data_IF_829466941032
#
_entry.id   IF_829466941032
#
_cell.length_a   1.000
_cell.length_b   1.000
_cell.length_c   1.000
_cell.angle_alpha   90.00
_cell.angle_beta   90.00
_cell.angle_gamma   90.00
#
_symmetry.space_group_name_H-M   'P 1'
#
loop_
_entity.id
_entity.type
_entity.pdbx_description
1 polymer ?
#
# COMPACT_ATOMS: atom_id res chain seq x y z
N UNK A 1 -6.36 0.78 -7.54
CA UNK A 1 -6.20 2.20 -7.58
C UNK A 1 -6.97 3.54 -7.99
N UNK A 2 -8.01 3.14 -9.34
CA UNK A 2 -8.60 4.15 -9.50
C UNK A 2 -8.25 4.90 -10.94
N UNK A 3 -7.59 4.66 -11.38
CA UNK A 3 -7.27 5.04 -12.21
C UNK A 3 -7.35 6.22 -13.20
N UNK A 4 -8.44 5.12 -13.62
CA UNK A 4 -10.06 5.16 -14.17
C UNK A 4 -10.74 5.75 -14.19
N UNK A 5 -11.15 6.10 -12.55
CA UNK A 5 -12.27 6.83 -11.98
C UNK A 5 -12.85 7.64 -12.59
N UNK A 6 -13.85 7.41 -13.15
CA UNK A 6 -15.03 8.96 -13.54
C UNK A 6 -16.19 9.58 -12.84
N UNK A 7 -16.54 9.03 -11.72
CA UNK A 7 -17.34 8.76 -10.99
C UNK A 7 -17.24 10.37 -10.13
N UNK A 8 -18.66 10.67 -9.59
CA UNK A 8 -18.99 12.06 -8.97
C UNK A 8 -18.71 11.81 -7.67
N UNK A 9 -17.99 11.51 -6.68
CA UNK A 9 -17.54 11.00 -5.25
C UNK A 9 -16.71 12.75 -4.92
N UNK A 10 -17.40 13.53 -4.12
CA UNK A 10 -16.31 14.52 -3.85
C UNK A 10 -16.44 14.99 -2.41
N UNK A 11 -16.49 13.62 -1.35
CA UNK A 11 -16.17 14.13 -0.07
C UNK A 11 -15.19 12.65 0.08
N UNK A 12 -14.16 13.50 1.32
CA UNK A 12 -13.42 12.18 1.94
C UNK A 12 -13.70 11.18 2.62
N UNK A 13 -12.76 10.37 3.12
CA UNK A 13 -13.13 9.64 4.27
C UNK A 13 -13.69 9.54 5.26
N UNK A 14 -13.00 11.51 6.12
CA UNK A 14 -13.50 11.77 6.88
C UNK A 14 -14.83 12.77 6.99
N UNK A 15 -15.01 12.35 5.70
CA UNK A 15 -16.93 13.22 5.65
C UNK A 15 -16.14 14.81 4.84
N UNK A 16 -14.69 15.51 4.73
CA UNK A 16 -14.27 16.45 4.35
C UNK A 16 -14.91 16.61 3.15
N UNK A 17 -15.12 18.08 2.99
CA UNK A 17 -15.44 18.19 0.97
C UNK A 17 -14.42 18.55 0.11
N UNK A 18 -14.43 17.95 -0.97
CA UNK A 18 -13.27 18.04 -1.75
C UNK A 18 -13.06 19.48 -2.19
N UNK A 19 -11.89 19.94 -2.47
CA UNK A 19 -11.88 21.28 -3.59
C UNK A 19 -11.48 21.11 -4.76
N UNK A 20 -11.71 21.82 -5.65
CA UNK A 20 -11.87 21.94 -7.09
C UNK A 20 -10.06 22.03 -7.06
N UNK A 21 -10.07 21.10 -8.57
CA UNK A 21 -8.67 20.91 -8.80
C UNK A 21 -7.34 21.96 -10.10
N UNK A 22 -9.06 22.78 -10.30
CA UNK A 22 -8.59 23.74 -11.17
C UNK A 22 -7.72 25.12 -10.24
N UNK A 23 -6.69 25.47 -10.28
CA UNK A 23 -5.50 26.44 -9.24
C UNK A 23 -4.89 25.60 -8.46
N UNK A 24 -4.76 24.12 -8.45
CA UNK A 24 -3.51 23.32 -8.01
C UNK A 24 -2.77 22.57 -8.92
N UNK A 25 -2.66 22.57 -10.32
CA UNK A 25 -1.66 22.23 -11.15
C UNK A 25 -0.16 22.35 -10.80
N UNK A 26 0.01 23.36 -10.00
CA UNK A 26 1.86 23.52 -9.58
C UNK A 26 1.70 22.62 -8.39
N UNK A 27 1.30 21.76 -7.87
CA UNK A 27 1.59 21.07 -6.54
C UNK A 27 2.10 20.37 -7.46
N UNK A 28 3.00 19.36 -6.36
CA UNK A 28 4.22 18.31 -7.23
C UNK A 28 3.44 17.09 -6.54
N UNK A 29 2.35 16.98 -5.77
CA UNK A 29 1.57 15.83 -5.94
C UNK A 29 0.31 15.79 -7.14
N UNK A 30 0.26 16.43 -8.07
CA UNK A 30 -0.05 16.45 -8.97
C UNK A 30 0.49 16.74 -10.29
N UNK A 31 0.64 15.54 -10.43
CA UNK A 31 2.17 15.28 -11.88
C UNK A 31 1.26 15.93 -13.32
N UNK A 32 1.93 16.73 -13.97
CA UNK A 32 1.22 17.34 -15.50
C UNK A 32 1.04 16.21 -16.18
N UNK A 33 1.32 15.00 -15.87
CA UNK A 33 1.05 13.50 -16.59
C UNK A 33 -0.42 13.40 -16.01
N UNK A 34 -0.59 13.05 -14.85
CA UNK A 34 -1.59 13.54 -14.04
C UNK A 34 -3.13 14.18 -14.35
N UNK A 35 -2.75 15.62 -14.67
CA UNK A 35 -3.81 16.28 -14.93
C UNK A 35 -4.14 16.03 -16.73
N UNK A 36 -3.12 15.72 -17.27
CA UNK A 36 -3.34 14.92 -18.40
C UNK A 36 -4.05 13.55 -18.46
N UNK A 37 -4.55 12.83 -17.08
CA UNK A 37 -5.12 11.77 -17.01
C UNK A 37 -6.81 11.96 -16.38
N UNK A 38 -6.99 13.21 -16.37
CA UNK A 38 -7.89 13.80 -16.21
C UNK A 38 -8.84 13.48 -16.70
N UNK A 39 -9.45 12.74 -18.01
CA UNK A 39 -9.85 12.06 -18.77
C UNK A 39 -10.64 13.53 -19.92
N UNK A 40 -10.14 13.58 -20.78
CA UNK A 40 -10.12 14.52 -21.73
C UNK A 40 -11.77 14.25 -22.39
N UNK A 41 -12.74 13.71 -22.14
CA UNK A 41 -14.16 13.70 -22.28
C UNK A 41 -14.93 13.73 -20.64
N UNK A 42 -14.62 15.04 -19.91
CA UNK A 42 -15.70 15.65 -18.97
C UNK A 42 -14.67 16.57 -18.01
N UNK A 43 -13.37 16.81 -18.28
CA UNK A 43 -12.52 17.59 -17.89
C UNK A 43 -13.50 19.14 -17.98
N UNK A 44 -14.37 19.21 -17.22
CA UNK A 44 -14.15 20.75 -16.30
C UNK A 44 -13.62 20.45 -15.18
N UNK A 45 -12.52 21.08 -15.06
CA UNK A 45 -11.12 21.09 -14.10
C UNK A 45 -12.03 21.98 -12.53
N UNK A 46 -12.86 22.40 -12.87
CA UNK A 46 -13.86 23.43 -11.96
C UNK A 46 -14.45 22.04 -10.75
N UNK A 47 -14.69 20.81 -11.09
CA UNK A 47 -15.33 19.99 -10.45
C UNK A 47 -14.14 19.45 -9.22
N UNK A 48 -14.92 19.06 -8.51
CA UNK A 48 -13.92 18.46 -7.04
C UNK A 48 -14.09 16.95 -6.93
N UNK A 49 -14.54 16.26 -8.03
CA UNK A 49 -14.34 14.65 -8.06
C UNK A 49 -13.14 13.75 -7.68
N UNK A 50 -12.99 13.08 -6.81
CA UNK A 50 -12.36 12.54 -6.63
C UNK A 50 -11.49 11.49 -7.66
N UNK A 51 -9.97 12.00 -7.56
CA UNK A 51 -9.45 11.17 -8.25
C UNK A 51 -8.00 10.87 -7.81
N UNK A 52 -7.53 9.82 -8.88
CA UNK A 52 -6.14 9.57 -8.40
C UNK A 52 -4.89 9.91 -9.68
N UNK A 53 -4.45 10.87 -9.91
CA UNK A 53 -3.49 11.78 -10.84
C UNK A 53 -2.15 11.09 -11.21
N UNK A 54 -1.57 10.82 -9.75
CA UNK A 54 -0.30 11.14 -9.13
C UNK A 54 -0.28 9.01 -9.15
N UNK A 55 -1.48 8.26 -9.55
CA UNK A 55 -1.03 6.86 -9.37
C UNK A 55 -1.06 6.28 -7.89
N UNK A 56 -0.87 7.09 -6.45
CA UNK A 56 -1.61 7.29 -5.38
C UNK A 56 -1.87 5.59 -5.07
N UNK A 57 -0.90 4.85 -4.37
CA UNK A 57 -1.45 2.95 -4.11
C UNK A 57 -2.57 3.67 -3.19
N UNK A 58 -2.91 4.60 -2.19
CA UNK A 58 -4.06 4.50 -1.62
C UNK A 58 -5.22 5.07 -2.45
N UNK A 59 -4.97 4.99 -3.43
CA UNK A 59 -6.34 5.31 -4.24
C UNK A 59 -6.92 6.37 -4.46
N UNK A 60 -7.92 6.70 -4.98
CA UNK A 60 -8.74 7.72 -4.78
C UNK A 60 -8.55 9.14 -3.37
N UNK A 61 -8.24 10.12 -3.96
CA UNK A 61 -8.16 11.38 -2.99
C UNK A 61 -8.39 12.95 -3.88
N UNK A 62 -8.71 13.65 -3.11
CA UNK A 62 -9.09 15.20 -3.62
C UNK A 62 -8.23 16.03 -2.35
N UNK A 63 -8.33 17.21 -2.67
CA UNK A 63 -7.85 18.38 -1.56
C UNK A 63 -8.55 18.89 -0.61
N UNK A 64 -8.40 19.00 0.70
CA UNK A 64 -9.70 19.52 1.80
C UNK A 64 -9.56 20.69 2.41
N UNK A 65 -10.30 22.01 2.40
CA UNK A 65 -10.53 22.94 3.12
C UNK A 65 -9.23 23.95 2.56
N UNK A 66 -9.37 25.18 2.85
CA UNK A 66 -8.19 26.29 2.57
C UNK A 66 -7.86 26.89 3.95
N UNK A 67 -6.81 27.21 4.20
CA UNK A 67 -5.89 27.74 5.12
C UNK A 67 -5.78 26.84 6.31
N UNK A 68 -4.58 26.28 6.58
CA UNK A 68 -3.27 26.33 7.37
C UNK A 68 -2.70 24.86 7.44
N UNK A 69 -2.29 24.87 6.36
CA UNK A 69 -1.49 23.67 5.82
C UNK A 69 -1.64 22.69 4.70
N UNK A 70 -1.27 21.65 4.11
CA UNK A 70 -1.30 21.02 3.10
C UNK A 70 -2.34 20.14 2.89
N UNK A 71 -3.52 20.11 3.21
CA UNK A 71 -4.74 19.45 3.71
C UNK A 71 -5.26 18.70 2.39
N UNK A 72 -5.31 17.46 2.10
CA UNK A 72 -5.43 16.89 1.29
C UNK A 72 -6.42 15.15 1.74
N UNK A 73 -6.73 14.40 1.48
CA UNK A 73 -7.87 13.25 1.80
C UNK A 73 -7.83 11.74 0.68
N UNK A 74 -8.13 10.93 1.70
CA UNK A 74 -8.32 10.23 0.66
C UNK A 74 -9.17 9.93 0.28
N UNK A 75 -10.44 9.11 -0.66
CA UNK A 75 -11.95 9.29 -0.94
C UNK A 75 -12.28 7.58 -0.76
N UNK A 76 -13.06 7.51 0.21
CA UNK A 76 -13.60 6.14 -0.14
C UNK A 76 -14.70 6.07 -1.15
N UNK A 77 -14.20 5.57 -1.97
CA UNK A 77 -15.12 5.13 -3.23
C UNK A 77 -15.27 3.88 -2.99
N UNK A 78 -16.17 3.35 -3.33
CA UNK A 78 -16.68 1.75 -3.44
C UNK A 78 -15.84 1.39 -4.78
N UNK A 79 -14.79 0.35 -4.92
CA UNK A 79 -14.45 -0.02 -6.70
C UNK A 79 -15.37 -0.63 -7.20
N UNK A 80 -15.57 -0.45 -8.61
CA UNK A 80 -16.52 -0.65 -9.60
C UNK A 80 -16.91 -2.41 -8.91
N UNK A 81 -16.28 -2.99 -8.54
CA UNK A 81 -16.42 -4.29 -7.80
C UNK A 81 -16.76 -4.42 -5.95
N UNK A 82 -17.38 -3.23 -5.55
CA UNK A 82 -18.46 -3.04 -4.67
C UNK A 82 -19.99 -2.68 -4.77
N UNK A 83 -20.29 -4.77 -5.28
CA UNK A 83 -21.45 -4.95 -4.47
C UNK A 83 -20.58 -5.84 -3.48
N UNK A 84 -19.99 -5.57 -2.56
CA UNK A 84 -19.34 -5.84 -0.84
C UNK A 84 -20.99 -6.76 -0.75
N UNK A 85 -21.70 -7.13 -1.40
CA UNK A 85 -22.83 -8.21 -1.15
C UNK A 85 -22.45 -9.60 -1.85
N UNK A 86 -21.27 -10.00 -2.12
CA UNK A 86 -20.58 -11.49 -2.96
C UNK A 86 -19.62 -12.01 -1.44
N UNK A 87 -19.81 -12.46 -0.65
CA UNK A 87 -19.32 -12.79 0.36
C UNK A 87 -18.23 -13.96 -0.77
N UNK A 88 -17.17 -14.37 -0.20
CA UNK A 88 -16.66 -16.18 -0.85
C UNK A 88 -17.21 -16.95 0.06
N UNK A 89 -18.31 -17.10 -1.53
CA UNK A 89 -19.23 -18.57 -1.33
C UNK A 89 -18.57 -19.96 -1.49
N UNK A 90 -18.42 -20.39 -0.08
CA UNK A 90 -18.05 -21.58 -0.51
C UNK A 90 -16.55 -21.70 -0.86
N UNK A 91 -15.45 -21.46 -0.76
CA UNK A 91 -14.27 -21.26 -0.63
C UNK A 91 -13.48 -21.35 -2.27
N UNK A 92 -14.23 -20.72 -2.66
CA UNK A 92 -13.96 -19.71 -4.26
C UNK A 92 -13.69 -18.38 -3.95
N UNK A 93 -12.68 -17.52 -4.72
CA UNK A 93 -12.84 -16.03 -4.12
C UNK A 93 -14.13 -15.44 -5.24
N UNK A 94 -13.98 -14.48 -4.77
CA UNK A 94 -15.98 -13.89 -5.52
C UNK A 94 -15.78 -13.72 -6.42
N UNK A 95 -16.19 -13.68 -7.00
CA UNK A 95 -17.00 -13.58 -9.08
C UNK A 95 -15.87 -11.91 -9.46
N UNK A 96 -14.95 -12.39 -9.96
CA UNK A 96 -13.70 -11.40 -10.44
C UNK A 96 -13.06 -11.09 -9.71
N UNK A 97 -12.83 -11.86 -8.25
CA UNK A 97 -11.04 -11.86 -7.87
C UNK A 97 -10.22 -12.47 -8.23
N UNK A 98 -9.45 -12.03 -8.49
CA UNK A 98 -7.88 -13.23 -8.70
C UNK A 98 -7.27 -13.76 -7.76
N UNK A 99 -6.95 -15.36 -7.68
CA UNK A 99 -5.67 -15.69 -6.72
C UNK A 99 -4.70 -15.31 -7.31
N UNK A 100 -4.44 -13.47 -7.34
CA UNK A 100 -3.03 -13.22 -7.23
C UNK A 100 -3.07 -11.66 -7.09
N UNK A 101 -2.04 -11.01 -6.63
CA UNK A 101 -1.99 -9.50 -6.30
C UNK A 101 -1.50 -8.73 -7.58
N UNK A 102 -1.40 -7.71 -7.93
CA UNK A 102 -1.58 -6.82 -9.11
C UNK A 102 -0.32 -6.00 -8.49
N UNK A 103 -0.24 -5.69 -6.92
CA UNK A 103 0.27 -4.21 -6.48
C UNK A 103 1.37 -4.71 -5.94
N UNK A 104 2.66 -4.30 -5.62
CA UNK A 104 3.51 -4.94 -4.59
C UNK A 104 2.77 -4.85 -3.30
N UNK A 105 3.39 -5.31 -2.36
CA UNK A 105 2.40 -5.87 -0.65
C UNK A 105 1.32 -6.53 -0.74
N UNK A 106 0.58 -6.68 -1.99
CA UNK A 106 -0.59 -7.31 -2.24
C UNK A 106 -1.76 -6.85 -1.57
N UNK A 107 -1.51 -5.59 -0.67
CA UNK A 107 -3.09 -5.14 0.26
C UNK A 107 -4.07 -5.17 -0.42
N UNK A 108 -3.82 -5.00 -1.48
CA UNK A 108 -5.23 -5.28 -2.34
C UNK A 108 -5.94 -6.87 -2.53
N UNK A 109 -5.30 -7.43 -2.43
CA UNK A 109 -5.57 -9.21 -2.21
C UNK A 109 -6.83 -9.25 -1.79
N UNK A 110 -7.56 -10.02 -2.30
CA UNK A 110 -8.85 -10.50 -1.33
C UNK A 110 -9.17 -11.65 -1.80
N UNK A 111 -8.44 -12.90 -2.51
CA UNK A 111 -8.25 -13.92 -2.57
C UNK A 111 -8.57 -14.56 -1.30
N UNK A 112 -9.19 -15.93 -1.91
CA UNK A 112 -9.13 -17.04 -0.94
C UNK A 112 -7.93 -17.92 -0.36
N UNK A 113 -7.00 -17.38 -0.28
CA UNK A 113 -5.52 -18.89 -0.17
C UNK A 113 -5.20 -18.06 1.46
N UNK A 114 -5.30 -19.45 2.28
CA UNK A 114 -5.57 -19.55 3.56
C UNK A 114 -4.24 -20.32 4.16
N UNK A 115 -3.52 -20.71 3.61
CA UNK A 115 -2.44 -21.51 3.88
C UNK A 115 -1.06 -20.56 4.21
N UNK A 116 -0.06 -20.48 4.62
CA UNK A 116 1.24 -19.50 5.21
C UNK A 116 1.97 -20.44 3.75
N UNK A 117 3.28 -19.26 3.99
CA UNK A 117 4.36 -20.24 2.30
C UNK A 117 5.25 -21.60 3.42
N UNK A 118 4.77 -22.19 4.53
CA UNK A 118 5.59 -22.81 4.79
C UNK A 118 4.15 -24.31 5.35
N UNK A 119 2.80 -23.63 4.61
CA UNK A 119 1.83 -24.57 4.62
C UNK A 119 1.47 -24.74 5.55
N UNK A 120 1.59 -23.86 7.20
CA UNK A 120 0.43 -23.95 8.09
C UNK A 120 -1.48 -23.03 7.79
N UNK A 121 -2.06 -23.88 8.50
CA UNK A 121 -3.40 -23.20 8.19
C UNK A 121 -3.43 -21.38 9.25
N UNK A 122 -4.42 -20.55 8.25
CA UNK A 122 -3.98 -19.05 8.69
C UNK A 122 -5.48 -19.26 10.10
N UNK A 123 -5.13 -18.39 10.60
CA UNK A 123 -5.85 -18.48 11.58
C UNK A 123 -7.58 -17.26 11.51
N UNK A 124 -8.05 -17.18 12.19
CA UNK A 124 -9.25 -15.85 11.82
C UNK A 124 -8.88 -14.83 12.52
N UNK A 125 -9.11 -13.86 11.42
CA UNK A 125 -8.57 -12.02 11.58
C UNK A 125 -9.67 -11.90 12.79
N UNK A 126 -11.12 -11.89 12.53
CA UNK A 126 -12.25 -11.42 13.52
C UNK A 126 -11.77 -11.92 15.47
N UNK A 127 -11.55 -13.35 15.46
CA UNK A 127 -10.72 -13.89 16.85
C UNK A 127 -9.44 -12.82 17.52
N UNK A 128 -8.92 -12.38 16.77
CA UNK A 128 -7.25 -11.81 17.15
C UNK A 128 -7.05 -12.49 18.77
N UNK A 129 -6.49 -13.53 17.79
CA UNK A 129 -5.71 -14.80 18.71
C UNK A 129 -4.65 -14.09 19.35
N UNK A 130 -4.08 -13.26 18.99
CA UNK A 130 -2.40 -12.45 19.78
C UNK A 130 -3.14 -10.74 20.27
N UNK A 131 -4.15 -10.58 19.51
CA UNK A 131 -4.62 -9.14 20.36
C UNK A 131 -4.36 -8.53 19.11
N UNK A 132 -3.97 -6.98 19.24
CA UNK A 132 -3.44 -6.32 17.91
C UNK A 132 -2.10 -6.63 17.54
N UNK A 133 -1.75 -6.46 16.52
CA UNK A 133 -0.12 -6.28 16.06
C UNK A 133 0.33 -5.16 16.12
N UNK A 134 1.56 -5.27 16.40
CA UNK A 134 2.40 -4.00 17.02
C UNK A 134 2.68 -2.73 15.60
N UNK A 135 2.65 -3.18 14.50
CA UNK A 135 2.23 -2.87 13.26
C UNK A 135 0.85 -1.46 13.12
N UNK A 136 -0.17 -2.50 13.68
CA UNK A 136 -1.70 -1.29 13.61
C UNK A 136 -1.43 0.04 14.36
N UNK A 137 -1.84 0.82 13.48
CA UNK A 137 -1.83 2.52 14.04
C UNK A 137 -2.62 2.15 15.52
N UNK A 138 -2.20 2.97 16.70
CA UNK A 138 -3.30 2.47 17.54
C UNK A 138 -4.18 3.96 18.07
N UNK A 139 -4.04 4.34 17.01
CA UNK A 139 -5.41 5.72 17.10
C UNK A 139 -6.51 5.28 15.78
N UNK A 140 -6.28 3.99 15.02
CA UNK A 140 -7.34 3.46 14.07
C UNK A 140 -8.38 2.25 15.13
N UNK A 141 -9.20 2.02 14.53
CA UNK A 141 -9.78 0.87 14.65
C UNK A 141 -9.40 -0.84 14.12
N UNK A 142 -9.17 -1.60 14.56
CA UNK A 142 -8.89 -2.41 14.12
C UNK A 142 -9.19 -2.91 12.69
N UNK A 143 -10.62 -2.63 12.19
CA UNK A 143 -11.27 -2.56 10.91
C UNK A 143 -10.95 -1.78 10.35
N UNK A 144 -10.15 -0.64 10.52
CA UNK A 144 -10.00 0.62 9.68
C UNK A 144 -8.43 0.14 9.00
N UNK A 145 -7.81 -0.76 9.65
CA UNK A 145 -6.75 -1.44 8.62
C UNK A 145 -7.15 -2.51 7.48
N UNK A 146 -7.94 -2.66 7.59
CA UNK A 146 -8.37 -3.52 6.53
C UNK A 146 -9.16 -2.91 5.19
N UNK A 147 -8.39 -2.26 4.60
CA UNK A 147 -8.70 -1.34 3.92
C UNK A 147 -9.37 -1.54 2.35
N UNK A 148 -9.09 -3.01 1.61
CA UNK A 148 -9.72 -3.31 0.76
C UNK A 148 -10.44 -4.92 1.28
N UNK A 149 -10.56 -5.23 2.53
CA UNK A 149 -11.17 -6.43 3.73
C UNK A 149 -12.21 -5.79 4.29
N UNK A 150 -12.68 -6.91 5.05
CA UNK A 150 -13.17 -6.61 6.69
C UNK A 150 -12.70 -8.35 7.25
N UNK A 151 -12.34 -7.97 8.33
CA UNK A 151 -11.75 -8.70 9.59
C UNK A 151 -13.19 -9.77 9.46
N UNK A 152 -14.23 -9.79 9.53
CA UNK A 152 -15.27 -10.56 9.95
C UNK A 152 -15.56 -11.83 8.29
N UNK A 153 -15.31 -10.80 7.37
CA UNK A 153 -16.13 -11.48 6.21
C UNK A 153 -14.53 -12.22 5.64
N UNK A 154 -13.56 -11.99 5.87
CA UNK A 154 -12.12 -12.22 5.40
C UNK A 154 -11.96 -13.25 6.23
N UNK A 155 -12.56 -14.07 6.89
CA UNK A 155 -12.08 -15.52 7.97
C UNK A 155 -10.93 -15.58 8.15
N UNK A 156 -10.43 -16.42 7.41
CA UNK A 156 -9.03 -17.11 7.59
C UNK A 156 -8.32 -16.84 6.51
N UNK A 157 -8.93 -15.80 5.47
CA UNK A 157 -7.76 -15.84 4.19
C UNK A 157 -6.88 -14.51 4.86
N UNK A 158 -5.42 -15.02 3.49
CA UNK A 158 -4.79 -13.84 3.81
C UNK A 158 -4.54 -12.79 3.52
N UNK A 159 -4.43 -11.47 4.49
CA UNK A 159 -4.55 -9.97 3.90
C UNK A 159 -3.24 -9.57 3.94
N UNK A 160 -2.93 -8.38 3.87
CA UNK A 160 -2.15 -7.45 4.17
C UNK A 160 -2.75 -5.94 4.38
N UNK A 161 -3.43 -5.92 6.23
CA UNK A 161 -4.20 -4.97 6.31
C UNK A 161 -2.70 -4.31 7.17
N UNK A 162 -1.21 -4.17 7.04
CA UNK A 162 -0.44 -3.35 7.76
C UNK A 162 0.45 -3.20 6.15
N UNK A 163 1.84 -2.83 6.48
CA UNK A 163 2.99 -2.27 5.49
C UNK A 163 3.99 -3.29 5.05
N UNK A 164 3.40 -4.36 5.47
CA UNK A 164 4.35 -5.50 5.20
C UNK A 164 4.14 -6.04 3.96
N UNK A 165 5.79 -7.03 3.61
CA UNK A 165 5.78 -6.90 2.15
C UNK A 165 4.70 -8.00 1.16
N UNK A 166 4.34 -8.45 1.99
CA UNK A 166 3.32 -10.21 1.28
C UNK A 166 1.80 -10.36 2.56
N UNK A 167 0.87 -10.62 1.41
CA UNK A 167 -0.31 -11.02 2.47
C UNK A 167 0.25 -12.28 3.61
N UNK A 168 -0.44 -11.98 4.34
CA UNK A 168 -0.10 -12.81 5.63
C UNK A 168 -1.37 -12.92 6.47
N UNK A 169 -1.01 -14.16 7.32
CA UNK A 169 -1.96 -14.62 8.47
C UNK A 169 -1.73 -14.95 9.76
N UNK A 170 -2.41 -15.00 10.81
CA UNK A 170 -1.52 -15.39 12.05
C UNK A 170 -2.03 -16.97 11.71
N UNK A 171 -1.29 -17.38 12.65
CA UNK A 171 -0.95 -18.74 12.61
C UNK A 171 -0.89 -19.46 14.56
N UNK A 172 -1.16 -20.59 14.55
CA UNK A 172 -1.13 -21.43 15.64
C UNK A 172 0.53 -21.77 15.83
N UNK A 173 1.58 -21.12 16.06
CA UNK A 173 2.61 -21.74 16.55
C UNK A 173 3.11 -21.02 17.99
N UNK A 174 4.17 -22.11 18.88
CA UNK A 174 4.71 -21.22 19.76
C UNK A 174 5.06 -19.97 20.10
N UNK A 175 6.37 -20.14 18.60
CA UNK A 175 7.51 -19.75 18.17
C UNK A 175 7.09 -18.03 17.19
N UNK A 176 6.02 -18.72 16.19
CA UNK A 176 5.46 -17.72 15.09
C UNK A 176 4.15 -17.12 15.62
N UNK A 177 4.03 -15.76 15.64
CA UNK A 177 2.33 -15.37 15.76
C UNK A 177 1.95 -15.31 14.23
N UNK A 178 2.49 -15.13 13.18
CA UNK A 178 2.20 -14.53 12.11
C UNK A 178 3.09 -15.24 11.14
N UNK A 179 2.39 -15.77 9.87
CA UNK A 179 3.79 -15.96 8.85
C UNK A 179 3.16 -15.15 7.07
N UNK A 180 4.12 -15.07 6.32
CA UNK A 180 3.59 -14.57 5.31
C UNK A 180 2.85 -15.75 4.28
N UNK A 181 2.21 -14.91 3.50
CA UNK A 181 1.24 -16.36 2.56
C UNK A 181 2.24 -16.44 1.13
N UNK A 182 1.85 -17.51 0.52
CA UNK A 182 2.82 -17.89 -0.77
C UNK A 182 1.68 -17.28 -1.99
N UNK A 183 1.50 -16.07 -2.07
CA UNK A 183 0.33 -16.12 -3.07
C UNK A 183 1.19 -15.23 -4.26
N UNK A 184 0.89 -15.44 -6.02
CA UNK A 184 1.62 -15.28 -6.69
C UNK A 184 1.45 -13.74 -7.03
N UNK A 185 2.01 -12.89 -8.11
CA UNK A 185 1.58 -11.99 -8.85
C UNK A 185 0.58 -12.46 -10.07
N UNK A 186 -0.11 -11.55 -10.58
CA UNK A 186 -0.75 -11.85 -11.66
C UNK A 186 -0.64 -11.92 -12.72
N UNK A 187 -0.44 -12.82 -13.68
CA UNK A 187 0.32 -13.14 -15.33
C UNK A 187 1.00 -11.70 -15.49
N UNK A 188 -0.56 -11.13 -15.82
CA UNK A 188 -0.29 -9.35 -16.47
C UNK A 188 0.44 -8.46 -16.29
N UNK A 189 1.35 -8.76 -14.85
CA UNK A 189 1.93 -7.91 -14.00
C UNK A 189 3.39 -7.97 -13.71
N UNK A 190 4.46 -9.01 -14.71
CA UNK A 190 5.53 -9.05 -14.27
C UNK A 190 6.05 -7.53 -14.02
N UNK A 191 7.29 -8.20 -13.50
CA UNK A 191 8.55 -6.83 -12.59
C UNK A 191 7.89 -5.29 -12.29
N UNK A 192 6.83 -5.34 -11.36
CA UNK A 192 6.44 -4.28 -10.81
C UNK A 192 6.48 -4.34 -9.42
N UNK A 193 7.76 -5.21 -9.15
CA UNK A 193 8.31 -4.73 -7.64
C UNK A 193 9.66 -4.08 -8.04
N UNK A 194 10.63 -4.02 -9.34
CA UNK A 194 11.54 -3.07 -9.55
C UNK A 194 11.24 -1.75 -10.20
N UNK A 195 10.40 -0.99 -9.73
CA UNK A 195 9.72 0.03 -9.67
C UNK A 195 8.52 0.54 -8.52
N UNK A 196 8.58 1.99 -8.87
CA UNK A 196 7.47 2.23 -7.27
C UNK A 196 6.15 3.09 -8.42
N UNK A 197 5.66 2.89 -7.33
CA UNK A 197 3.97 3.51 -8.36
C UNK A 197 3.77 4.81 -7.30
N UNK A 198 4.10 5.28 -6.35
CA UNK A 198 4.19 6.47 -5.18
C UNK A 198 5.80 7.05 -5.26
N UNK A 199 5.90 8.54 -4.83
CA UNK A 199 6.31 9.24 -4.90
C UNK A 199 7.18 8.38 -3.54
N UNK A 200 6.60 8.37 -2.53
CA UNK A 200 7.20 7.24 -1.38
C UNK A 200 7.73 6.42 -1.26
N UNK A 201 7.26 5.35 -2.09
CA UNK A 201 7.18 4.26 -2.92
C UNK A 201 7.72 2.96 -1.81
N UNK A 202 6.23 3.38 -1.26
CA UNK A 202 6.47 2.68 0.02
C UNK A 202 6.02 1.23 -0.25
N UNK A 203 5.52 0.84 -1.59
CA UNK A 203 5.34 -0.41 -2.28
C UNK A 203 6.10 -0.89 -2.88
N UNK A 204 7.48 -0.48 -2.76
CA UNK A 204 8.54 -0.98 -3.69
C UNK A 204 8.90 -1.76 -2.96
N UNK A 205 8.53 -3.13 -3.47
CA UNK A 205 9.55 -4.53 -3.06
C UNK A 205 10.64 -5.08 -4.02
N UNK A 206 11.55 -4.17 -4.58
CA UNK A 206 12.21 -4.70 -5.51
C UNK A 206 13.85 -4.67 -5.26
N UNK A 207 14.86 -5.19 -5.72
CA UNK A 207 15.87 -5.70 -5.33
C UNK A 207 17.32 -4.51 -5.55
N UNK A 208 16.84 -3.05 -5.74
CA UNK A 208 17.80 -2.12 -5.74
C UNK A 208 18.53 -2.01 -4.80
N UNK A 209 19.86 -2.21 -4.41
CA UNK A 209 20.69 -1.81 -3.31
C UNK A 209 21.88 -0.40 -3.48
N UNK A 210 21.32 0.18 -4.41
CA UNK A 210 22.50 1.19 -4.31
C UNK A 210 21.71 2.56 -4.01
N UNK A 211 22.04 3.39 -3.38
CA UNK A 211 21.90 4.97 -3.38
C UNK A 211 21.94 5.74 -4.47
N UNK A 212 21.45 6.90 -4.68
CA UNK A 212 21.55 7.94 -5.36
C UNK A 212 22.92 8.43 -5.41
N UNK A 213 23.87 8.74 -4.83
CA UNK A 213 25.16 8.80 -4.98
C UNK A 213 26.24 7.06 -5.26
N UNK A 214 25.52 6.31 -5.43
CA UNK A 214 25.99 5.14 -6.07
C UNK A 214 26.62 4.57 -4.78
N UNK A 215 26.25 4.62 -3.59
CA UNK A 215 27.01 3.73 -1.99
C UNK A 215 26.28 2.70 -2.14
N UNK A 216 26.57 1.39 -2.22
CA UNK A 216 26.17 0.10 -1.43
C UNK A 216 25.24 0.50 -0.44
N UNK A 217 24.07 -0.44 0.11
CA UNK A 217 23.27 -0.34 1.05
C UNK A 217 23.93 -0.80 2.25
N UNK A 218 23.81 -0.79 3.82
CA UNK A 218 23.54 -1.81 4.52
C UNK A 218 22.76 -2.33 4.58
N UNK A 219 22.90 -4.07 5.36
CA UNK A 219 21.31 -4.58 5.46
C UNK A 219 20.89 -4.15 6.67
N UNK A 220 19.88 -4.51 6.54
CA UNK A 220 18.64 -4.03 7.68
C UNK A 220 18.84 -4.59 8.64
N UNK A 221 18.86 -5.90 8.78
CA UNK A 221 19.17 -6.50 10.15
C UNK A 221 20.16 -6.71 10.71
N UNK A 222 21.44 -5.70 10.31
CA UNK A 222 22.78 -5.39 10.81
C UNK A 222 22.72 -4.03 11.72
N UNK A 223 21.64 -3.49 11.73
CA UNK A 223 21.04 -2.11 12.39
C UNK A 223 21.08 -2.38 14.05
N UNK A 224 21.90 -1.67 14.51
CA UNK A 224 21.19 -2.03 16.00
C UNK A 224 20.97 -0.50 16.93
N UNK A 225 19.51 -1.05 17.90
CA UNK A 225 19.07 0.10 18.48
C UNK A 225 20.01 1.18 19.15
N UNK A 226 21.58 1.08 18.87
CA UNK A 226 22.25 2.00 19.32
C UNK A 226 23.07 3.01 18.43
N UNK A 227 22.44 2.70 17.05
CA UNK A 227 23.16 3.10 15.86
C UNK A 227 21.46 4.52 15.02
N UNK A 228 20.50 4.17 15.96
CA UNK A 228 19.58 4.57 15.65
C UNK A 228 18.15 5.11 16.33
N UNK A 229 18.22 6.52 16.47
CA UNK A 229 17.04 7.16 17.36
C UNK A 229 15.57 6.56 17.72
N UNK A 230 15.44 6.04 15.97
CA UNK A 230 14.01 5.21 15.63
C UNK A 230 14.41 4.12 15.20
N UNK A 231 15.26 3.26 15.22
CA UNK A 231 14.85 2.01 14.60
C UNK A 231 13.82 0.79 15.12
N UNK A 232 13.41 1.56 16.08
CA UNK A 232 11.94 0.76 17.02
C UNK A 232 10.70 1.12 15.85
N UNK A 233 11.03 1.90 15.44
CA UNK A 233 9.57 2.25 14.40
C UNK A 233 9.76 1.77 12.61
N UNK A 234 10.28 1.11 12.68
CA UNK A 234 10.42 -0.03 11.35
C UNK A 234 9.31 -1.48 11.76
N UNK A 235 8.63 -1.32 10.71
CA UNK A 235 7.88 -3.06 10.96
C UNK A 235 9.24 -4.20 10.96
N UNK A 236 9.12 -4.98 11.93
CA UNK A 236 9.44 -6.27 12.31
C UNK A 236 9.81 -7.13 11.35
N UNK A 237 9.36 -7.51 10.21
CA UNK A 237 9.98 -8.33 9.36
C UNK A 237 10.79 -7.35 8.38
N UNK A 238 10.72 -5.76 7.90
CA UNK A 238 11.71 -4.86 7.65
C UNK A 238 12.95 -5.06 8.30
N UNK A 239 13.33 -5.19 9.46
CA UNK A 239 14.63 -5.24 10.66
C UNK A 239 14.65 -6.44 10.55
N UNK A 240 14.56 -7.76 10.19
CA UNK A 240 15.12 -8.79 10.02
C UNK A 240 15.15 -8.85 8.40
N UNK A 241 15.25 -7.99 7.44
CA UNK A 241 15.44 -8.21 6.34
C UNK A 241 16.99 -8.73 6.21
N UNK A 242 17.48 -9.89 5.54
CA UNK A 242 18.67 -10.41 5.36
C UNK A 242 19.56 -9.96 4.30
N UNK A 243 18.90 -8.74 3.73
CA UNK A 243 19.26 -7.85 2.78
C UNK A 243 19.06 -6.24 2.75
N UNK A 244 19.62 -5.64 1.93
CA UNK A 244 20.34 -4.56 2.02
C UNK A 244 19.43 -3.46 0.65
N UNK A 245 17.88 -4.22 0.61
CA UNK A 245 17.06 -3.34 -0.74
C UNK A 245 16.64 -1.92 -0.23
N UNK A 246 16.63 -1.15 -0.94
CA UNK A 246 15.72 -0.15 -0.80
C UNK A 246 14.58 -0.13 -0.09
N UNK A 247 13.90 0.89 0.58
CA UNK A 247 12.76 1.01 1.47
C UNK A 247 12.15 2.04 1.70
N UNK A 248 10.96 2.30 1.84
CA UNK A 248 10.13 3.28 2.89
C UNK A 248 9.45 2.92 3.79
N UNK A 249 9.36 1.82 4.52
CA UNK A 249 8.55 0.98 5.23
C UNK A 249 7.78 1.69 6.02
N UNK A 250 7.70 2.84 6.65
CA UNK A 250 7.08 4.30 7.57
C UNK A 250 6.57 5.62 7.18
N UNK A 251 6.57 5.97 5.67
CA UNK A 251 6.26 7.06 5.25
C UNK A 251 7.21 8.46 5.82
N UNK A 252 7.88 8.14 6.37
CA UNK A 252 9.36 9.15 6.98
C UNK A 252 10.17 9.70 6.20
N UNK A 253 10.26 9.15 5.14
CA UNK A 253 10.97 9.89 4.20
C UNK A 253 10.21 9.94 3.07
N UNK A 254 10.46 10.87 1.94
CA UNK A 254 9.54 11.37 0.90
C UNK A 254 9.74 10.00 -0.44
N UNK A 255 10.84 9.47 -0.21
CA UNK A 255 10.91 8.34 -1.29
C UNK A 255 11.99 7.05 -0.79
N UNK A 256 12.01 6.17 -1.97
CA UNK A 256 12.61 5.26 -1.31
C UNK A 256 13.80 5.10 -0.75
N UNK A 257 14.74 4.81 0.49
CA UNK A 257 15.73 4.90 1.18
C UNK A 257 16.72 3.61 1.19
N UNK A 258 17.93 4.22 1.65
CA UNK A 258 18.49 2.63 2.37
C UNK A 258 19.35 3.17 3.15
N UNK A 259 20.35 2.61 4.11
CA UNK A 259 21.62 3.01 5.00
C UNK A 259 22.50 2.65 4.23
N UNK A 260 23.33 3.70 4.41
CA UNK A 260 24.75 3.82 3.61
C UNK A 260 25.59 3.64 5.04
N UNK A 261 25.30 4.16 6.09
CA UNK A 261 26.22 3.83 7.19
C UNK A 261 25.40 3.93 8.78
N UNK A 262 25.93 3.28 9.68
CA UNK A 262 24.99 3.30 11.05
C UNK A 262 24.19 4.58 11.48
N UNK A 263 24.58 5.56 10.88
CA UNK A 263 24.14 6.65 11.17
C UNK A 263 23.81 7.69 10.07
N UNK A 264 23.91 6.94 8.92
CA UNK A 264 23.18 7.95 7.11
C UNK A 264 22.55 6.97 6.66
N UNK A 265 21.47 7.36 6.53
CA UNK A 265 20.30 7.04 4.82
C UNK A 265 20.39 7.94 3.99
N UNK A 266 20.64 7.56 2.50
CA UNK A 266 20.27 8.10 1.46
C UNK A 266 19.12 7.57 0.93
N UNK A 267 18.96 8.67 -0.03
CA UNK A 267 17.40 8.06 -1.16
C UNK A 267 18.22 6.81 -2.42
N UNK A 268 17.32 6.42 -2.50
CA UNK A 268 17.54 5.32 -4.07
C UNK A 268 16.79 5.89 -5.13
N UNK A 269 17.29 6.30 -5.88
CA UNK A 269 16.63 6.04 -7.72
C UNK A 269 16.12 5.02 -8.25
N UNK A 270 15.08 4.84 -7.71
CA UNK A 270 13.97 3.88 -7.99
C UNK A 270 13.49 4.50 -8.78
N UNK A 271 13.21 3.85 -10.20
CA UNK A 271 12.55 4.51 -11.77
C UNK A 271 10.85 4.39 -11.05
N UNK A 272 10.03 5.28 -12.02
CA UNK A 272 8.54 4.90 -11.40
C UNK A 272 8.12 3.51 -12.42
N UNK A 273 6.68 2.98 -11.85
CA UNK A 273 6.34 1.88 -12.83
C UNK A 273 6.17 2.52 -14.22
N UNK A 274 6.27 1.36 -15.23
CA UNK A 274 5.50 1.75 -16.47
C UNK A 274 3.73 1.39 -16.47
N UNK A 275 3.41 2.29 -16.78
CA UNK A 275 1.90 2.22 -17.17
C UNK A 275 1.73 1.30 -18.49
N UNK A 276 1.19 0.09 -17.59
CA UNK A 276 0.95 -1.17 -19.10
C UNK A 276 -0.49 -0.91 -19.39
N UNK A 277 -1.02 0.05 -20.39
CA UNK A 277 -2.18 0.25 -21.06
C UNK A 277 -2.36 -1.49 -21.37
N UNK A 278 -3.62 -1.99 -20.56
CA UNK A 278 -4.06 -3.24 -20.85
C UNK A 278 -5.47 -2.78 -22.15
N UNK A 279 -4.96 -2.85 -23.56
CA UNK A 279 -5.28 -2.68 -24.63
C UNK A 279 -6.58 -4.14 -24.58
#
# INVERSE_FOLDING_TARGET
MGLEYGGIKNVDADGRNCQPWLGRANDERVSVMGIMMIPDEGVDSSHNYCRNPNANYYGLWCFTEEGTGERWGHCMVPFCYQLYERIAVEGKPAEGYPECFQIAMGKEYVGTTKKTKTGKPCLRWDSQPYGQPEDFDSNATYEDHFRFGNPTLDQDFCRNPTFRQQPWCFVEDPDIEWEFCQIPFCPNYPNKTECRWTKEGEEYAGTRNTSLSGFPCMRWDQLTYTNLRNWARYPEDVRREKHNYCRNPSMNEQEPFCFISSEYTEICDIPFCPFHYLY
#
